data_IF_112005218689
#
_entry.id   IF_112005218689
#
_cell.length_a   1.000
_cell.length_b   1.000
_cell.length_c   1.000
_cell.angle_alpha   90.00
_cell.angle_beta   90.00
_cell.angle_gamma   90.00
#
_symmetry.space_group_name_H-M   'P 1'
#
loop_
_entity.id
_entity.type
_entity.pdbx_description
1 polymer ?
#
# COMPACT_ATOMS: atom_id res chain seq x y z
N UNK A 1 -6.88 28.81 -22.99
CA UNK A 1 -7.55 28.54 -21.49
C UNK A 1 -7.22 27.00 -21.18
N UNK A 2 -6.21 27.46 -19.82
CA UNK A 2 -5.78 26.11 -19.06
C UNK A 2 -6.50 25.13 -19.12
N UNK A 3 -5.35 23.76 -18.91
CA UNK A 3 -6.36 22.55 -18.21
C UNK A 3 -7.29 22.55 -17.50
N UNK A 4 -7.16 23.20 -15.98
CA UNK A 4 -7.96 24.06 -15.23
C UNK A 4 -9.45 24.42 -15.38
N UNK A 5 -8.65 25.48 -16.26
CA UNK A 5 -10.12 26.05 -17.38
C UNK A 5 -10.95 25.27 -17.72
N UNK A 6 -10.28 24.16 -18.49
CA UNK A 6 -11.51 23.37 -19.36
C UNK A 6 -12.14 22.54 -18.06
N UNK A 7 -11.28 21.89 -17.22
CA UNK A 7 -12.10 21.14 -15.86
C UNK A 7 -13.02 22.08 -15.22
N UNK A 8 -12.71 22.81 -14.67
CA UNK A 8 -13.94 24.29 -14.17
C UNK A 8 -14.96 24.43 -14.94
N UNK A 9 -15.24 24.63 -16.53
CA UNK A 9 -16.28 24.49 -17.24
C UNK A 9 -17.00 23.20 -17.53
N UNK A 10 -16.28 22.44 -18.01
CA UNK A 10 -16.88 20.88 -18.09
C UNK A 10 -17.81 20.37 -16.58
N UNK A 11 -17.20 21.07 -15.52
CA UNK A 11 -17.99 20.64 -14.19
C UNK A 11 -19.25 21.68 -13.71
N UNK A 12 -18.74 22.77 -14.68
CA UNK A 12 -20.26 23.64 -14.40
C UNK A 12 -21.53 23.36 -15.20
N UNK A 13 -20.83 22.43 -16.69
CA UNK A 13 -21.89 21.88 -17.41
C UNK A 13 -22.19 20.77 -17.69
N UNK A 14 -21.73 19.83 -16.69
CA UNK A 14 -21.98 17.88 -16.59
C UNK A 14 -22.45 17.75 -15.69
N UNK A 15 -23.15 16.81 -15.64
CA UNK A 15 -24.27 16.10 -14.40
C UNK A 15 -22.75 14.71 -13.96
N UNK A 16 -21.77 14.83 -14.41
CA UNK A 16 -20.87 13.58 -14.50
C UNK A 16 -20.32 13.50 -12.82
N UNK A 17 -20.47 12.94 -12.20
CA UNK A 17 -19.88 12.75 -10.78
C UNK A 17 -18.69 12.57 -10.89
N UNK A 18 -18.03 11.83 -11.72
CA UNK A 18 -16.28 12.15 -11.49
C UNK A 18 -15.75 13.29 -12.09
N UNK A 19 -15.99 13.69 -13.17
CA UNK A 19 -15.66 15.04 -13.33
C UNK A 19 -15.68 16.13 -12.57
N UNK A 20 -17.28 15.89 -11.43
CA UNK A 20 -17.07 16.82 -9.93
C UNK A 20 -16.10 16.20 -8.78
N UNK A 21 -16.31 14.97 -9.08
CA UNK A 21 -15.02 14.71 -7.98
C UNK A 21 -13.62 15.32 -7.87
N UNK A 22 -13.19 15.07 -9.47
CA UNK A 22 -11.96 15.70 -10.15
C UNK A 22 -11.88 17.20 -9.59
N UNK A 23 -12.96 17.59 -10.25
CA UNK A 23 -12.80 19.56 -10.12
C UNK A 23 -13.05 19.67 -8.28
N UNK A 24 -13.59 19.11 -8.08
CA UNK A 24 -13.49 19.34 -5.91
C UNK A 24 -12.09 18.85 -5.45
N UNK A 25 -11.81 18.19 -6.17
CA UNK A 25 -10.46 17.43 -5.76
C UNK A 25 -9.11 18.73 -5.70
N UNK A 26 -9.60 19.26 -7.39
CA UNK A 26 -8.24 20.46 -7.81
C UNK A 26 -8.66 21.23 -7.05
N UNK A 27 -10.08 22.17 -6.58
CA UNK A 27 -10.38 23.18 -6.04
C UNK A 27 -10.04 23.40 -4.42
N UNK A 28 -10.04 22.04 -3.68
CA UNK A 28 -9.96 21.72 -2.45
C UNK A 28 -8.37 21.74 -2.59
N UNK A 29 -7.57 21.25 -3.06
CA UNK A 29 -6.06 20.97 -3.10
C UNK A 29 -5.66 22.54 -3.14
N UNK A 30 -5.98 23.49 -4.26
CA UNK A 30 -5.23 24.92 -4.42
C UNK A 30 -6.47 25.91 -3.46
N UNK A 31 -7.59 25.62 -2.72
CA UNK A 31 -8.13 26.95 -1.77
C UNK A 31 -7.07 27.20 -0.74
N UNK A 32 -7.27 28.35 -0.43
CA UNK A 32 -6.91 28.89 0.77
C UNK A 32 -7.45 28.53 1.86
N UNK A 33 -6.42 28.49 3.03
CA UNK A 33 -7.08 28.32 4.11
C UNK A 33 -8.39 28.76 4.63
N UNK A 34 -8.75 29.88 4.54
CA UNK A 34 -9.91 30.58 4.75
C UNK A 34 -11.32 29.88 3.75
N UNK A 35 -10.59 29.59 2.69
CA UNK A 35 -12.21 28.95 1.99
C UNK A 35 -12.55 27.98 1.65
N UNK A 36 -11.23 26.82 2.43
CA UNK A 36 -11.15 25.55 2.33
C UNK A 36 -12.86 24.73 3.07
N UNK A 37 -12.96 25.88 4.31
CA UNK A 37 -14.16 25.27 5.10
C UNK A 37 -15.93 25.09 4.24
N UNK A 38 -16.14 26.50 3.42
CA UNK A 38 -16.96 26.84 2.56
C UNK A 38 -17.05 25.68 1.68
N UNK A 39 -15.93 25.69 0.57
CA UNK A 39 -15.81 24.72 -0.75
C UNK A 39 -15.95 23.09 0.33
N UNK A 40 -15.62 22.63 1.57
CA UNK A 40 -15.90 21.47 1.76
C UNK A 40 -17.26 21.39 1.96
N UNK A 41 -17.90 21.91 2.81
CA UNK A 41 -19.31 22.03 3.17
C UNK A 41 -19.93 22.14 1.53
N UNK A 42 -20.15 23.15 0.64
CA UNK A 42 -20.46 23.10 -0.26
C UNK A 42 -20.57 21.98 -1.16
N UNK A 43 -19.66 21.38 -1.19
CA UNK A 43 -19.11 19.64 -1.92
C UNK A 43 -19.93 18.78 -1.17
N UNK A 44 -19.34 18.94 0.09
CA UNK A 44 -20.27 17.65 1.02
C UNK A 44 -22.03 17.75 0.61
N UNK A 45 -22.50 19.01 0.44
CA UNK A 45 -23.86 19.54 -0.25
C UNK A 45 -24.07 19.42 -1.37
N UNK A 46 -22.97 19.02 -1.98
CA UNK A 46 -23.74 18.69 -3.67
C UNK A 46 -23.01 16.87 -4.14
N UNK A 47 -22.22 16.48 -3.20
CA UNK A 47 -22.65 14.97 -3.20
C UNK A 47 -23.58 14.61 -2.54
N UNK A 48 -24.52 15.32 -1.92
CA UNK A 48 -26.23 15.05 -1.38
C UNK A 48 -26.98 15.13 -2.22
N UNK A 49 -26.95 15.11 -3.31
CA UNK A 49 -28.20 15.60 -4.95
C UNK A 49 -27.35 14.70 -5.22
N UNK A 50 -27.06 13.89 -5.96
CA UNK A 50 -26.93 12.57 -6.48
C UNK A 50 -27.95 11.75 -6.17
N UNK A 51 -29.01 11.37 -7.29
CA UNK A 51 -29.71 10.03 -6.81
C UNK A 51 -29.45 8.52 -8.01
N UNK A 52 -29.77 7.61 -7.93
CA UNK A 52 -29.61 6.06 -8.48
C UNK A 52 -30.76 6.32 -9.14
N UNK A 53 -30.64 6.22 -10.41
CA UNK A 53 -30.95 6.53 -11.85
C UNK A 53 -32.73 6.29 -11.55
N UNK A 54 -33.26 6.85 -12.01
CA UNK A 54 -34.87 6.64 -11.52
C UNK A 54 -35.77 6.75 -10.22
N UNK A 55 -35.12 6.86 -9.16
CA UNK A 55 -35.09 6.62 -8.26
C UNK A 55 -35.10 8.21 -7.08
N UNK A 56 -35.74 8.11 -5.78
CA UNK A 56 -35.60 9.30 -5.21
C UNK A 56 -34.14 8.79 -4.45
N UNK A 57 -33.84 7.42 -4.07
CA UNK A 57 -32.95 7.15 -3.38
C UNK A 57 -31.55 7.67 -3.78
N UNK A 58 -30.62 8.22 -2.57
CA UNK A 58 -29.44 8.80 -2.79
C UNK A 58 -28.56 8.11 -3.39
N UNK A 59 -27.60 8.23 -4.55
CA UNK A 59 -26.35 7.74 -4.59
C UNK A 59 -25.36 7.44 -3.80
N UNK A 60 -25.29 8.51 -2.89
CA UNK A 60 -24.20 8.69 -1.50
C UNK A 60 -24.94 8.52 -0.11
N UNK A 61 -25.48 7.65 0.17
CA UNK A 61 -26.68 7.57 1.47
C UNK A 61 -25.16 7.79 2.45
N UNK A 62 -25.00 7.86 3.68
CA UNK A 62 -24.01 8.37 4.64
C UNK A 62 -23.09 9.06 4.75
N UNK A 63 -23.07 9.95 3.53
CA UNK A 63 -21.77 10.26 2.61
C UNK A 63 -21.18 10.99 4.12
N UNK A 64 -19.92 11.15 4.09
CA UNK A 64 -19.31 11.99 5.18
C UNK A 64 -17.97 12.76 5.11
N UNK A 65 -17.59 13.42 5.65
CA UNK A 65 -16.22 14.16 5.12
C UNK A 65 -15.35 14.77 6.82
N UNK A 66 -13.99 13.94 6.44
CA UNK A 66 -13.43 14.03 7.94
C UNK A 66 -11.85 15.09 7.13
N UNK A 67 -11.06 15.61 8.36
CA UNK A 67 -9.73 16.34 8.30
C UNK A 67 -8.94 15.47 8.47
N UNK A 68 -7.84 15.13 8.51
CA UNK A 68 -6.65 14.84 8.51
C UNK A 68 -5.99 15.67 9.16
N UNK A 69 -5.26 15.97 10.09
CA UNK A 69 -4.35 17.23 10.33
C UNK A 69 -2.85 16.47 10.49
N UNK A 70 -1.81 17.61 10.35
CA UNK A 70 -0.37 17.08 10.70
C UNK A 70 0.13 18.25 11.39
N UNK A 71 1.04 17.99 12.25
CA UNK A 71 1.48 18.88 13.54
C UNK A 71 2.57 19.37 12.70
N UNK A 72 3.01 20.47 13.29
CA UNK A 72 4.41 21.17 12.95
C UNK A 72 5.75 20.62 13.20
N UNK A 73 5.16 19.73 14.68
CA UNK A 73 6.31 18.94 15.33
C UNK A 73 6.56 17.77 14.23
N UNK A 74 5.60 16.74 13.41
CA UNK A 74 6.07 15.83 12.93
C UNK A 74 6.75 16.21 11.91
N UNK A 75 6.30 17.32 10.96
CA UNK A 75 6.81 17.90 9.53
C UNK A 75 8.79 18.52 10.07
N UNK A 76 8.87 18.87 11.51
CA UNK A 76 10.07 19.13 11.55
C UNK A 76 11.08 17.96 12.10
N UNK A 77 10.49 16.47 12.27
CA UNK A 77 10.95 15.31 12.79
C UNK A 77 11.40 14.93 11.69
N UNK A 78 10.12 14.93 10.52
CA UNK A 78 10.52 14.42 9.11
C UNK A 78 11.99 15.53 8.53
N UNK A 79 11.61 16.33 8.24
CA UNK A 79 13.13 17.31 7.71
C UNK A 79 14.11 17.37 8.31
N UNK A 80 14.45 16.76 9.94
CA UNK A 80 15.60 16.38 11.03
C UNK A 80 16.66 15.84 10.13
N UNK A 81 16.41 14.99 9.55
CA UNK A 81 18.07 13.70 9.06
C UNK A 81 17.99 14.33 7.57
N UNK A 82 17.66 14.99 6.43
CA UNK A 82 17.61 15.71 5.49
C UNK A 82 18.92 17.01 5.67
N UNK A 83 18.28 17.90 7.02
CA UNK A 83 18.99 18.66 7.93
C UNK A 83 20.87 18.31 7.96
N UNK A 84 20.33 17.19 8.51
CA UNK A 84 21.78 16.75 9.35
C UNK A 84 22.83 15.96 8.36
N UNK A 85 22.14 15.32 7.64
CA UNK A 85 22.99 15.06 6.34
C UNK A 85 23.77 15.52 5.52
N UNK A 86 22.95 17.05 5.00
CA UNK A 86 23.60 18.13 3.94
C UNK A 86 24.79 19.01 5.15
N UNK A 87 24.67 18.56 6.66
CA UNK A 87 25.66 19.35 7.82
C UNK A 87 26.74 18.67 7.22
N UNK A 88 26.50 16.81 7.62
CA UNK A 88 27.57 16.16 7.10
C UNK A 88 28.08 16.30 6.28
N UNK A 89 27.66 16.01 5.01
CA UNK A 89 28.07 16.14 3.77
C UNK A 89 28.61 17.41 3.06
N UNK A 90 28.38 18.20 3.62
CA UNK A 90 28.85 19.90 3.59
C UNK A 90 29.33 21.11 4.78
N UNK A 91 30.35 20.64 5.44
CA UNK A 91 30.33 21.09 5.94
C UNK A 91 30.29 23.13 5.79
N UNK A 92 30.84 23.24 5.00
CA UNK A 92 30.84 24.78 4.48
C UNK A 92 29.62 25.93 4.68
N UNK A 93 28.59 24.34 4.08
CA UNK A 93 27.07 25.42 4.58
C UNK A 93 26.74 26.03 5.96
N UNK A 94 27.66 25.23 6.97
CA UNK A 94 27.23 25.83 8.24
C UNK A 94 27.60 27.33 8.68
N UNK A 95 28.98 27.20 7.84
CA UNK A 95 29.59 28.62 8.02
C UNK A 95 28.95 29.78 7.19
N UNK A 96 27.96 29.17 5.96
CA UNK A 96 27.52 30.34 4.96
C UNK A 96 26.37 30.50 5.83
N UNK A 97 25.48 29.88 6.38
CA UNK A 97 24.16 29.78 6.80
C UNK A 97 24.70 31.05 8.07
N UNK A 98 25.48 30.89 8.79
CA UNK A 98 26.01 31.50 10.25
C UNK A 98 25.99 33.17 9.58
N UNK A 99 26.28 33.49 8.40
CA UNK A 99 27.30 34.48 8.23
C UNK A 99 26.17 34.88 6.91
N UNK A 100 25.39 34.37 6.87
CA UNK A 100 24.57 34.81 5.70
C UNK A 100 24.30 34.99 4.51
N UNK A 101 25.43 34.09 3.82
CA UNK A 101 26.07 34.16 2.41
C UNK A 101 25.48 32.82 2.17
N UNK A 102 24.65 32.15 2.63
CA UNK A 102 24.40 30.50 1.46
C UNK A 102 22.97 30.84 0.68
N UNK A 103 23.61 30.50 -0.10
CA UNK A 103 22.77 31.11 -1.53
C UNK A 103 21.31 29.63 -1.56
N UNK A 104 20.16 30.54 -1.50
CA UNK A 104 19.22 29.38 -1.46
C UNK A 104 19.35 29.23 -3.33
N UNK A 105 19.71 27.90 -3.87
CA UNK A 105 19.20 27.75 -5.52
C UNK A 105 17.82 28.42 -6.39
N UNK A 106 18.09 29.34 -6.98
CA UNK A 106 16.51 29.04 -8.07
C UNK A 106 16.23 28.05 -7.94
N UNK A 107 16.37 27.10 -8.34
CA UNK A 107 16.15 26.01 -8.23
C UNK A 107 16.06 25.11 -7.62
N UNK A 108 15.38 24.68 -6.98
CA UNK A 108 15.15 23.60 -5.80
C UNK A 108 15.28 23.88 -4.13
N UNK A 109 16.51 23.08 -3.22
CA UNK A 109 16.13 23.15 -1.62
C UNK A 109 17.39 23.31 -1.17
N UNK A 110 17.88 23.95 -0.70
CA UNK A 110 19.39 24.04 0.35
C UNK A 110 19.14 22.69 1.15
N UNK A 111 17.93 22.38 1.60
CA UNK A 111 18.34 20.83 2.20
C UNK A 111 17.30 19.92 1.51
N UNK A 112 17.79 19.22 0.40
CA UNK A 112 17.57 18.35 -1.05
C UNK A 112 17.68 17.04 -0.56
N UNK A 113 18.41 16.49 0.50
CA UNK A 113 18.00 15.15 0.80
C UNK A 113 16.81 14.18 0.64
N UNK A 114 16.61 13.30 -0.56
CA UNK A 114 15.36 12.70 -0.36
C UNK A 114 13.97 13.41 -0.76
N UNK A 115 14.45 14.93 -0.99
CA UNK A 115 13.05 16.00 -0.73
C UNK A 115 12.10 15.64 -1.22
N UNK A 116 11.70 14.91 -2.46
CA UNK A 116 10.81 14.41 -3.01
C UNK A 116 10.01 13.65 -2.39
N UNK A 117 10.66 12.83 -1.91
CA UNK A 117 10.27 11.32 -1.26
C UNK A 117 9.66 11.18 0.19
N UNK A 118 10.52 12.09 1.11
CA UNK A 118 10.14 12.80 2.19
C UNK A 118 8.82 13.66 2.55
N UNK A 119 9.04 14.32 1.14
CA UNK A 119 7.71 15.29 1.03
C UNK A 119 5.96 14.52 0.87
N UNK A 120 6.96 13.38 0.03
CA UNK A 120 5.24 12.44 -0.17
C UNK A 120 5.00 12.10 1.14
N UNK A 121 5.38 11.47 1.74
CA UNK A 121 5.06 11.23 3.37
C UNK A 121 4.51 12.09 4.69
N UNK A 122 4.46 13.21 3.91
CA UNK A 122 4.02 14.39 5.01
C UNK A 122 2.95 15.27 4.01
N UNK A 123 3.49 16.07 3.27
CA UNK A 123 2.82 16.97 2.82
C UNK A 123 1.48 16.35 1.17
N UNK A 124 1.79 15.75 0.74
CA UNK A 124 0.83 15.06 0.02
C UNK A 124 0.01 14.20 0.15
N UNK A 125 -0.24 13.68 1.46
CA UNK A 125 -1.16 12.79 1.57
C UNK A 125 -1.16 11.51 1.22
N UNK A 126 0.07 10.42 0.74
CA UNK A 126 -0.33 9.61 0.11
C UNK A 126 -0.14 8.45 1.24
N UNK A 127 0.04 9.12 2.16
CA UNK A 127 -0.10 7.82 3.35
C UNK A 127 -1.68 7.35 3.69
N UNK A 128 -2.78 8.34 2.99
CA UNK A 128 -4.28 7.74 3.30
C UNK A 128 -4.24 6.56 1.55
N UNK A 129 -3.68 7.07 0.82
CA UNK A 129 -3.86 6.33 -0.58
C UNK A 129 -4.54 5.11 -0.32
N UNK A 130 -3.19 4.23 0.32
CA UNK A 130 -3.89 2.65 0.77
C UNK A 130 -5.40 2.14 1.73
N UNK A 131 -5.73 2.85 1.95
CA UNK A 131 -6.89 3.07 2.98
C UNK A 131 -8.07 3.80 1.81
N UNK A 132 -8.06 4.46 0.99
CA UNK A 132 -8.99 4.67 -0.07
C UNK A 132 -9.04 3.77 -1.26
N UNK A 133 -7.63 3.32 -0.93
CA UNK A 133 -8.08 1.72 -2.24
C UNK A 133 -8.12 0.33 -1.72
N UNK A 134 -8.58 0.07 -0.42
CA UNK A 134 -8.69 -1.23 0.03
C UNK A 134 -9.26 -1.82 -0.28
N UNK A 135 -10.87 -1.43 -1.44
CA UNK A 135 -11.60 -2.17 -1.31
C UNK A 135 -11.48 -2.30 -2.56
N UNK A 136 -11.23 -2.48 -3.33
CA UNK A 136 -10.79 -3.11 -4.45
C UNK A 136 -11.50 -3.85 -5.14
N UNK A 137 -11.78 -4.19 -6.37
CA UNK A 137 -11.93 -3.08 -7.57
C UNK A 137 -13.16 -2.21 -7.31
N UNK A 138 -13.58 -1.47 -5.91
CA UNK A 138 -14.31 -0.57 -5.58
C UNK A 138 -13.82 -0.19 -4.63
N UNK A 139 -14.44 1.47 -4.26
CA UNK A 139 -13.45 3.05 -4.17
C UNK A 139 -14.94 3.27 -3.02
N UNK A 140 -14.45 3.74 -1.80
CA UNK A 140 -15.67 3.73 -0.46
C UNK A 140 -15.33 5.51 -0.57
N UNK A 141 -14.32 5.79 -0.71
CA UNK A 141 -13.88 7.61 -1.08
C UNK A 141 -13.06 7.78 -1.37
N UNK A 142 -12.56 9.16 -1.67
CA UNK A 142 -11.20 10.45 -2.16
C UNK A 142 -10.62 10.38 -0.96
N UNK A 143 -9.37 11.46 -1.13
CA UNK A 143 -8.32 12.29 -0.38
C UNK A 143 -8.82 13.43 -1.22
N UNK A 144 -8.82 14.58 -0.58
CA UNK A 144 -7.98 16.33 -1.38
C UNK A 144 -7.43 16.39 -0.42
N UNK A 145 -5.78 16.08 -0.69
CA UNK A 145 -4.61 16.50 -0.33
C UNK A 145 -4.19 18.10 0.20
N UNK A 146 -3.74 18.40 0.93
CA UNK A 146 -3.78 20.32 1.31
C UNK A 146 -2.35 19.88 1.89
N UNK A 147 -1.61 21.28 1.83
CA UNK A 147 -0.54 21.56 2.72
C UNK A 147 -1.13 21.59 4.30
N UNK A 148 -0.51 20.01 4.83
CA UNK A 148 -0.46 19.93 6.36
C UNK A 148 -1.70 19.33 6.59
N UNK A 149 -2.63 18.94 5.43
CA UNK A 149 -4.02 18.30 6.08
C UNK A 149 -4.52 17.48 4.50
N UNK A 150 -5.50 16.88 5.00
CA UNK A 150 -6.15 16.04 4.23
C UNK A 150 -7.72 15.79 4.71
N UNK A 151 -8.52 16.33 2.78
CA UNK A 151 -10.04 16.04 3.62
C UNK A 151 -10.46 14.98 3.01
N UNK A 152 -10.75 14.38 3.38
CA UNK A 152 -11.19 12.79 3.21
C UNK A 152 -12.69 12.80 2.97
N UNK A 153 -13.39 12.26 1.86
CA UNK A 153 -14.16 12.08 2.02
C UNK A 153 -15.36 10.52 1.66
N UNK A 154 -15.86 10.23 2.42
CA UNK A 154 -16.75 8.66 2.25
C UNK A 154 -18.02 8.89 1.56
N UNK A 155 -18.04 7.82 0.88
CA UNK A 155 -19.18 7.74 -0.08
C UNK A 155 -20.57 6.99 0.81
N UNK A 156 -20.34 6.90 1.56
CA UNK A 156 -21.03 5.87 2.60
C UNK A 156 -21.48 4.77 2.21
N UNK A 157 -21.25 4.22 0.92
CA UNK A 157 -21.35 3.03 0.06
C UNK A 157 -20.08 2.50 -0.54
N UNK A 158 -19.80 1.49 -1.23
CA UNK A 158 -18.85 1.08 -1.92
C UNK A 158 -19.13 0.94 -3.11
N UNK A 159 -17.82 2.09 -4.03
CA UNK A 159 -19.40 2.52 -5.62
C UNK A 159 -18.04 1.63 -6.67
N UNK A 160 -18.21 0.79 -7.70
CA UNK A 160 -17.25 0.40 -8.69
C UNK A 160 -15.77 1.52 -9.12
N UNK A 161 -15.18 0.98 -8.96
CA UNK A 161 -14.00 2.18 -9.15
C UNK A 161 -13.37 2.28 -10.75
N UNK A 162 -14.15 0.84 -11.19
CA UNK A 162 -13.50 0.98 -13.39
C UNK A 162 -15.01 0.51 -13.76
N UNK A 163 -15.81 0.89 -14.40
CA UNK A 163 -16.66 0.60 -14.94
C UNK A 163 -16.19 -0.38 -16.73
N UNK A 164 -16.56 -0.95 -16.76
CA UNK A 164 -15.79 -2.08 -17.79
C UNK A 164 -15.74 -1.81 -19.04
N UNK A 165 -16.38 -0.96 -19.48
CA UNK A 165 -16.31 -0.60 -20.92
C UNK A 165 -15.61 0.86 -21.72
N UNK A 166 -15.59 1.99 -20.75
CA UNK A 166 -14.87 3.13 -21.07
C UNK A 166 -13.23 2.39 -20.99
N UNK A 167 -12.60 2.93 -22.24
CA UNK A 167 -11.22 3.16 -22.35
C UNK A 167 -11.23 4.80 -21.97
N UNK A 168 -10.78 5.25 -20.68
CA UNK A 168 -10.70 6.36 -20.59
C UNK A 168 -9.19 7.19 -21.12
N UNK A 169 -8.21 6.17 -21.59
CA UNK A 169 -6.93 6.72 -22.18
C UNK A 169 -6.71 5.91 -23.45
N UNK A 170 -5.98 6.16 -24.47
CA UNK A 170 -5.61 5.33 -25.53
C UNK A 170 -4.51 4.30 -25.48
N UNK A 171 -3.84 4.31 -24.08
CA UNK A 171 -3.23 3.17 -23.79
C UNK A 171 -3.82 2.16 -22.74
N UNK A 172 -5.29 2.56 -22.75
CA UNK A 172 -6.57 0.90 -22.22
C UNK A 172 -6.84 0.35 -23.41
N UNK A 173 -6.24 0.74 -24.63
CA UNK A 173 -6.97 -0.14 -25.98
C UNK A 173 -5.89 -1.00 -26.08
N UNK A 174 -4.52 -1.24 -25.06
CA UNK A 174 -3.51 -2.33 -24.84
C UNK A 174 -4.21 -3.77 -24.09
N UNK A 175 -3.58 -4.67 -24.98
CA UNK A 175 -4.40 -6.36 -24.21
C UNK A 175 -3.77 -6.17 -22.99
N UNK A 176 -5.03 -6.90 -21.91
CA UNK A 176 -4.16 -6.62 -20.97
C UNK A 176 -5.60 -7.76 -19.94
N UNK A 177 -4.37 -8.72 -18.85
CA UNK A 177 -5.26 -10.03 -18.76
C UNK A 177 -5.82 -9.35 -17.40
N UNK A 178 -7.52 -9.33 -17.44
CA UNK A 178 -8.51 -8.48 -16.71
C UNK A 178 -8.73 -9.77 -15.42
N UNK A 179 -9.34 -9.49 -14.33
CA UNK A 179 -9.74 -10.52 -13.45
C UNK A 179 -10.74 -11.32 -13.82
N UNK A 180 -10.28 -12.64 -13.42
CA UNK A 180 -10.53 -13.66 -14.01
C UNK A 180 -12.28 -14.52 -12.75
N UNK A 181 -12.31 -13.57 -11.86
CA UNK A 181 -13.91 -13.59 -11.03
C UNK A 181 -14.41 -12.20 -10.66
N UNK A 182 -15.29 -12.39 -10.48
CA UNK A 182 -16.58 -11.04 -10.13
C UNK A 182 -15.97 -11.32 -8.48
N UNK A 183 -16.10 -9.90 -7.84
CA UNK A 183 -15.64 -9.59 -6.63
C UNK A 183 -17.08 -9.35 -5.99
N UNK A 184 -17.92 -9.61 -4.93
CA UNK A 184 -19.06 -9.45 -3.96
C UNK A 184 -18.61 -7.75 -3.95
N UNK A 185 -20.01 -6.78 -3.95
CA UNK A 185 -19.75 -5.59 -3.55
C UNK A 185 -19.60 -5.33 -2.27
N UNK A 186 -18.72 -4.94 -1.48
CA UNK A 186 -18.81 -4.78 0.13
C UNK A 186 -20.10 -4.16 0.50
N UNK A 187 -20.67 -4.41 1.47
CA UNK A 187 -21.62 -3.76 2.14
C UNK A 187 -20.54 -2.97 3.71
N UNK A 188 -21.21 -2.14 4.16
CA UNK A 188 -20.73 -1.51 5.51
C UNK A 188 -22.12 -0.59 6.06
N UNK A 189 -21.49 -0.35 7.28
CA UNK A 189 -22.48 0.55 8.32
C UNK A 189 -21.94 1.95 7.82
N UNK A 190 -23.07 3.00 8.41
CA UNK A 190 -22.81 4.47 8.49
C UNK A 190 -21.45 5.05 9.15
N UNK A 191 -20.74 3.96 10.35
CA UNK A 191 -20.19 4.60 11.08
C UNK A 191 -18.60 3.77 10.69
N UNK A 192 -18.96 2.36 9.69
CA UNK A 192 -17.54 2.08 9.18
C UNK A 192 -16.79 2.96 8.74
N UNK A 193 -17.03 3.97 8.08
CA UNK A 193 -16.20 5.07 6.96
C UNK A 193 -15.33 6.01 8.35
N UNK A 194 -15.89 6.67 9.59
CA UNK A 194 -15.34 7.31 10.41
C UNK A 194 -14.40 6.39 11.29
N UNK A 195 -14.54 5.26 11.57
CA UNK A 195 -14.04 4.36 12.54
C UNK A 195 -12.76 3.49 11.73
N UNK A 196 -12.77 3.53 10.47
CA UNK A 196 -11.83 2.89 9.44
C UNK A 196 -10.53 4.18 9.38
N UNK A 197 -11.07 5.01 9.22
CA UNK A 197 -9.94 6.39 9.48
C UNK A 197 -9.33 6.97 10.45
N UNK A 198 -10.08 6.90 11.55
CA UNK A 198 -9.44 7.02 12.91
C UNK A 198 -8.41 5.86 13.59
N UNK A 199 -9.07 4.47 13.16
CA UNK A 199 -8.03 3.24 13.64
C UNK A 199 -6.99 3.22 12.22
N UNK A 200 -7.31 3.85 11.32
CA UNK A 200 -5.73 4.11 10.13
C UNK A 200 -5.06 5.63 10.64
N UNK A 201 -5.47 6.40 10.82
CA UNK A 201 -4.63 7.45 11.00
C UNK A 201 -3.97 7.34 12.47
N UNK A 202 -4.37 6.56 13.92
CA UNK A 202 -4.10 6.47 14.43
C UNK A 202 -3.40 5.42 14.86
N UNK A 203 -2.95 4.53 13.44
CA UNK A 203 -1.89 3.85 13.83
C UNK A 203 -0.47 3.99 12.90
N UNK A 204 -1.06 5.05 12.07
CA UNK A 204 0.36 6.29 11.32
C UNK A 204 0.63 7.23 12.50
N UNK A 205 -0.19 7.30 13.52
CA UNK A 205 0.59 8.21 14.64
C UNK A 205 1.39 7.63 15.52
N UNK A 206 1.10 6.06 15.95
CA UNK A 206 1.94 5.73 16.62
C UNK A 206 3.55 5.07 15.83
N UNK A 207 3.02 4.55 14.68
CA UNK A 207 3.86 4.51 13.53
C UNK A 207 5.28 5.71 13.76
N UNK A 208 4.25 7.08 13.23
CA UNK A 208 5.49 7.86 13.37
C UNK A 208 5.90 8.63 14.44
N UNK A 209 5.62 7.82 16.07
CA UNK A 209 6.28 8.07 17.06
C UNK A 209 7.57 7.48 17.45
N UNK A 210 8.05 6.82 16.29
CA UNK A 210 9.17 6.04 16.14
C UNK A 210 9.79 6.34 15.27
N UNK A 211 9.34 6.49 14.27
CA UNK A 211 9.85 6.83 12.69
C UNK A 211 10.55 7.94 12.30
N UNK A 212 10.16 8.90 13.59
CA UNK A 212 10.38 10.21 13.13
C UNK A 212 11.27 10.69 14.63
N UNK A 213 11.69 9.91 15.50
CA UNK A 213 11.78 10.41 16.89
C UNK A 213 13.25 10.27 16.55
N UNK A 214 14.14 11.30 17.00
CA UNK A 214 15.78 10.72 16.71
C UNK A 214 16.19 10.38 18.21
N UNK A 215 15.91 10.15 19.11
CA UNK A 215 16.38 9.33 20.19
C UNK A 215 16.04 7.69 19.59
N UNK A 216 15.21 7.39 18.48
CA UNK A 216 15.33 5.44 18.24
C UNK A 216 16.48 5.78 17.12
N UNK A 217 17.24 6.53 17.14
CA UNK A 217 18.31 6.80 16.44
C UNK A 217 19.72 6.91 16.90
N UNK A 218 19.90 6.64 17.57
CA UNK A 218 20.95 6.70 18.79
C UNK A 218 22.10 5.41 18.47
N UNK A 219 22.96 5.49 18.11
CA UNK A 219 23.90 4.60 18.14
C UNK A 219 24.39 4.57 19.42
N UNK A 220 25.54 3.54 19.62
CA UNK A 220 26.09 2.81 20.40
C UNK A 220 26.94 3.79 21.25
N UNK A 221 27.82 4.87 20.89
CA UNK A 221 28.18 5.76 21.22
C UNK A 221 27.43 7.18 21.32
N UNK A 222 26.20 6.83 21.86
CA UNK A 222 25.16 7.93 22.01
C UNK A 222 25.28 9.15 20.92
N UNK A 223 25.41 8.71 19.49
CA UNK A 223 25.60 9.88 19.00
C UNK A 223 23.98 9.69 17.67
N UNK A 224 23.37 10.43 17.26
CA UNK A 224 22.30 10.76 16.24
C UNK A 224 22.97 10.11 14.50
N UNK A 225 22.11 9.20 14.06
CA UNK A 225 22.50 8.35 12.95
C UNK A 225 21.42 8.47 11.78
N UNK A 226 21.55 10.14 11.43
CA UNK A 226 20.47 10.68 10.51
C UNK A 226 19.95 9.63 9.08
N UNK A 227 21.63 9.18 8.70
CA UNK A 227 20.86 8.07 7.48
C UNK A 227 20.20 6.95 7.47
N UNK A 228 20.13 6.44 8.21
CA UNK A 228 19.12 5.22 9.05
C UNK A 228 17.84 6.01 9.36
N UNK A 229 17.39 6.76 9.70
CA UNK A 229 16.07 7.09 9.64
C UNK A 229 15.41 7.72 8.48
N UNK A 230 16.09 8.34 7.68
CA UNK A 230 15.87 8.64 6.62
C UNK A 230 15.83 7.23 5.58
N UNK A 231 16.14 6.16 6.19
CA UNK A 231 16.39 5.06 5.38
C UNK A 231 15.02 4.30 5.46
N UNK A 232 14.17 4.55 6.77
CA UNK A 232 13.13 3.89 7.57
C UNK A 232 12.34 4.44 6.81
N UNK A 233 12.09 5.80 7.10
CA UNK A 233 11.39 6.37 6.38
C UNK A 233 10.76 6.57 5.07
N UNK A 234 12.31 6.21 4.26
CA UNK A 234 12.19 6.07 3.08
C UNK A 234 11.41 4.85 2.73
N UNK A 235 11.83 3.55 3.65
CA UNK A 235 10.81 2.71 3.18
C UNK A 235 9.56 2.48 3.60
N UNK A 236 9.31 2.64 4.22
CA UNK A 236 8.00 3.28 4.68
C UNK A 236 7.05 3.87 3.37
N UNK A 237 7.84 4.88 2.87
CA UNK A 237 7.21 6.11 1.77
C UNK A 237 7.11 5.21 0.95
N UNK A 238 8.16 3.91 0.42
CA UNK A 238 7.45 3.53 -0.46
C UNK A 238 7.13 2.25 -0.66
N UNK A 239 6.86 1.70 0.94
CA UNK A 239 5.48 0.60 1.06
C UNK A 239 4.07 1.54 0.71
N UNK A 240 4.12 2.26 1.45
CA UNK A 240 2.81 2.74 1.11
C UNK A 240 2.40 3.18 -0.40
N UNK A 241 3.47 3.63 -0.98
CA UNK A 241 3.13 4.06 -2.40
C UNK A 241 3.10 3.13 -3.47
N UNK A 242 3.82 1.89 -3.23
CA UNK A 242 3.60 0.67 -4.13
C UNK A 242 2.31 -0.19 -3.77
N UNK A 243 1.35 -0.29 -2.40
CA UNK A 243 0.69 -0.51 -1.51
C UNK A 243 -0.19 0.23 -2.76
N UNK A 244 -0.55 1.49 -3.12
CA UNK A 244 -1.32 2.21 -3.60
C UNK A 244 -1.12 2.27 -4.82
N UNK A 245 -0.10 1.82 -5.24
CA UNK A 245 0.21 1.71 -6.96
C UNK A 245 -0.66 0.40 -7.34
N UNK A 246 -0.60 -0.80 -6.38
CA UNK A 246 -1.18 -2.08 -6.55
C UNK A 246 -2.61 -2.25 -6.58
N UNK A 247 -3.00 -0.64 -5.63
CA UNK A 247 -4.59 -1.38 -5.64
C UNK A 247 -5.17 -0.14 -6.64
N UNK A 248 -4.43 0.57 -7.53
CA UNK A 248 -4.73 1.48 -8.71
C UNK A 248 -4.87 0.82 -10.22
N UNK A 249 -3.79 -0.83 -9.88
CA UNK A 249 -3.28 -1.53 -10.89
C UNK A 249 -4.44 -2.56 -11.36
N UNK A 250 -5.54 -2.22 -11.07
CA UNK A 250 -6.43 -3.74 -10.79
C UNK A 250 -6.80 -4.17 -11.91
N UNK A 251 -6.57 -3.43 -13.11
CA UNK A 251 -6.75 -3.94 -15.06
C UNK A 251 -5.77 -4.43 -15.56
N UNK A 252 -4.38 -4.67 -14.75
CA UNK A 252 -3.27 -5.27 -15.22
C UNK A 252 -3.18 -6.03 -13.87
N UNK A 253 -3.39 -7.74 -14.14
CA UNK A 253 -3.12 -8.40 -12.82
C UNK A 253 -1.34 -8.71 -12.90
N UNK A 254 -0.84 -9.08 -14.29
CA UNK A 254 0.72 -9.11 -14.32
C UNK A 254 1.32 -7.65 -13.43
N UNK A 255 0.85 -6.98 -14.01
CA UNK A 255 1.71 -5.61 -12.85
C UNK A 255 1.23 -5.59 -11.61
N UNK A 256 0.01 -5.93 -11.60
CA UNK A 256 -0.21 -6.04 -10.25
C UNK A 256 0.55 -7.11 -9.35
N UNK A 257 0.89 -8.35 -9.77
CA UNK A 257 1.28 -9.36 -8.99
C UNK A 257 3.14 -9.59 -8.93
N UNK A 258 4.00 -8.67 -10.17
CA UNK A 258 5.16 -8.26 -10.09
C UNK A 258 5.06 -6.76 -8.60
N UNK A 259 4.23 -5.85 -8.37
CA UNK A 259 3.87 -4.62 -7.44
C UNK A 259 4.05 -6.23 -6.00
N UNK A 260 3.17 -6.58 -6.18
CA UNK A 260 2.75 -7.38 -4.79
C UNK A 260 3.90 -8.20 -4.28
N UNK A 261 4.67 -8.96 -5.27
CA UNK A 261 6.41 -9.29 -4.46
C UNK A 261 7.19 -8.62 -4.01
N UNK A 262 7.25 -7.45 -5.09
CA UNK A 262 8.37 -6.11 -4.30
C UNK A 262 8.07 -6.03 -2.54
N UNK A 263 6.50 -5.87 -2.52
CA UNK A 263 5.98 -5.46 -1.48
C UNK A 263 6.23 -6.49 -0.33
N UNK A 264 5.81 -7.57 -1.02
CA UNK A 264 6.76 -9.03 0.56
C UNK A 264 7.86 -8.89 0.18
N UNK A 265 8.80 -9.01 -0.56
CA UNK A 265 10.26 -8.75 -0.05
C UNK A 265 10.57 -7.48 0.85
N UNK A 266 9.44 -6.37 0.66
CA UNK A 266 9.97 -4.85 1.68
C UNK A 266 9.70 -5.74 3.10
N UNK A 267 8.50 -6.47 3.13
CA UNK A 267 8.11 -6.87 4.52
C UNK A 267 8.65 -7.68 5.15
N UNK A 268 9.15 -8.95 4.58
CA UNK A 268 10.21 -9.68 5.00
C UNK A 268 11.13 -9.56 5.10
N UNK A 269 12.23 -8.13 4.68
CA UNK A 269 13.51 -8.07 4.81
C UNK A 269 13.60 -6.84 5.65
N UNK A 270 12.19 -6.32 6.02
CA UNK A 270 12.25 -5.34 6.88
C UNK A 270 11.70 -4.81 8.08
N UNK A 271 9.90 -5.27 7.54
CA UNK A 271 8.75 -4.64 8.95
C UNK A 271 8.66 -5.82 8.96
N UNK A 272 8.96 -6.81 9.11
CA UNK A 272 8.32 -8.02 9.78
C UNK A 272 9.49 -9.12 10.20
N UNK A 273 10.31 -8.41 10.25
CA UNK A 273 11.94 -9.08 10.76
C UNK A 273 12.43 -9.89 10.49
N UNK A 274 13.77 -9.83 10.65
CA UNK A 274 14.32 -11.24 9.44
C UNK A 274 14.29 -12.51 9.75
N UNK A 275 13.60 -13.33 10.72
CA UNK A 275 12.84 -13.94 10.77
C UNK A 275 11.81 -14.71 10.11
N UNK A 276 11.45 -13.42 9.18
CA UNK A 276 9.91 -13.97 8.78
C UNK A 276 10.74 -14.03 7.22
N UNK A 277 11.07 -15.25 6.91
CA UNK A 277 11.06 -15.78 5.10
C UNK A 277 10.26 -15.05 4.97
N UNK A 278 10.57 -14.68 3.29
CA UNK A 278 9.89 -14.62 1.74
C UNK A 278 9.00 -15.72 2.00
N UNK A 279 9.41 -17.16 1.88
CA UNK A 279 8.64 -18.25 2.49
C UNK A 279 7.35 -18.41 3.00
N UNK A 280 7.82 -18.00 4.27
CA UNK A 280 6.51 -18.10 4.94
C UNK A 280 5.63 -16.81 5.09
N UNK A 281 5.87 -15.49 4.27
CA UNK A 281 4.56 -15.23 3.65
C UNK A 281 3.60 -15.62 2.73
N UNK A 282 4.10 -16.74 2.56
CA UNK A 282 3.02 -16.97 0.78
C UNK A 282 2.16 -18.12 1.94
N UNK A 283 3.14 -18.68 3.19
CA UNK A 283 2.18 -20.00 4.31
C UNK A 283 0.43 -18.99 4.43
N UNK A 284 -0.42 -19.99 4.07
CA UNK A 284 -1.86 -19.71 4.33
C UNK A 284 -2.51 -19.30 6.14
N UNK A 285 -1.30 -20.72 6.44
CA UNK A 285 -1.32 -20.12 8.15
C UNK A 285 -0.59 -19.03 9.10
N UNK A 286 0.09 -18.90 8.38
CA UNK A 286 0.92 -17.51 8.82
C UNK A 286 -0.26 -16.29 8.42
N UNK A 287 -0.55 -16.53 7.47
CA UNK A 287 -1.38 -15.59 6.61
C UNK A 287 -2.92 -15.11 7.59
N UNK A 288 -3.24 -15.65 8.10
CA UNK A 288 -4.28 -16.69 9.30
C UNK A 288 -4.15 -15.48 10.02
N UNK A 289 -3.54 -16.53 11.16
CA UNK A 289 -2.90 -15.71 11.58
C UNK A 289 -2.38 -14.20 12.36
N UNK A 290 -1.93 -13.77 11.11
CA UNK A 290 -1.72 -12.54 10.59
C UNK A 290 -3.44 -11.20 10.98
N UNK A 291 -4.12 -12.31 9.64
CA UNK A 291 -5.22 -11.55 9.72
C UNK A 291 -6.14 -11.25 10.81
N UNK A 292 -6.29 -12.64 11.78
CA UNK A 292 -6.76 -12.76 13.21
C UNK A 292 -6.00 -12.02 13.88
N UNK A 293 -4.91 -11.53 13.87
CA UNK A 293 -3.99 -11.07 14.81
C UNK A 293 -4.51 -9.24 14.52
N UNK A 294 -4.64 -8.75 12.97
CA UNK A 294 -5.19 -7.31 12.74
C UNK A 294 -6.20 -7.39 12.99
N UNK A 295 -7.07 -8.46 12.97
CA UNK A 295 -8.98 -8.57 13.50
C UNK A 295 -8.89 -8.06 14.96
N UNK A 296 -8.05 -8.87 15.65
CA UNK A 296 -8.13 -8.75 17.11
C UNK A 296 -7.70 -7.32 17.56
N UNK A 297 -7.16 -6.11 16.90
CA UNK A 297 -6.21 -5.20 16.39
C UNK A 297 -7.64 -3.73 16.08
N UNK A 298 -8.51 -3.81 15.78
CA UNK A 298 -9.62 -3.00 15.33
C UNK A 298 -10.99 -3.50 16.00
N UNK A 299 -11.91 -2.16 15.97
CA UNK A 299 -13.67 -2.60 16.17
C UNK A 299 -13.90 -3.13 14.91
N UNK A 300 -15.56 -3.68 15.07
CA UNK A 300 -16.25 -4.04 13.57
C UNK A 300 -16.21 -3.32 13.17
N UNK A 301 -16.57 -2.17 13.21
CA UNK A 301 -16.97 -1.06 11.86
C UNK A 301 -15.53 -0.90 11.20
N UNK A 302 -14.81 -0.63 11.50
CA UNK A 302 -13.04 -0.39 11.09
C UNK A 302 -13.21 -1.58 9.99
N UNK A 303 -13.14 -2.79 10.28
CA UNK A 303 -12.77 -4.30 9.99
C UNK A 303 -13.96 -4.28 8.62
N UNK A 304 -15.19 -4.10 8.35
CA UNK A 304 -15.97 -3.64 7.47
C UNK A 304 -15.52 -2.65 6.17
N UNK A 305 -15.07 -2.13 6.25
CA UNK A 305 -13.44 -1.61 5.77
C UNK A 305 -12.44 -1.67 5.25
N UNK A 306 -11.32 -2.04 6.31
CA UNK A 306 -10.12 -2.27 6.45
C UNK A 306 -10.28 -3.95 5.79
N UNK A 307 -10.70 -4.51 6.08
CA UNK A 307 -10.52 -6.39 6.23
C UNK A 307 -10.88 -7.20 4.96
N UNK A 308 -11.87 -6.63 4.07
CA UNK A 308 -12.46 -7.89 2.55
C UNK A 308 -11.64 -7.71 1.91
N UNK A 309 -10.18 -6.67 1.96
CA UNK A 309 -9.23 -7.10 1.02
C UNK A 309 -8.38 -8.30 1.38
N UNK A 310 -7.90 -8.47 2.51
CA UNK A 310 -6.98 -9.15 3.53
C UNK A 310 -7.64 -10.71 3.70
N UNK A 311 -9.37 -10.36 3.84
CA UNK A 311 -9.64 -11.47 3.69
C UNK A 311 -9.63 -12.97 2.07
N UNK A 312 -9.83 -12.16 1.17
CA UNK A 312 -9.88 -12.22 -0.05
C UNK A 312 -8.17 -12.48 -0.40
N UNK A 313 -7.18 -12.28 0.03
CA UNK A 313 -5.66 -12.72 -0.13
C UNK A 313 -5.84 -14.01 0.64
N UNK A 314 -6.03 -14.24 2.08
CA UNK A 314 -6.33 -15.42 2.37
C UNK A 314 -6.65 -16.65 1.93
N UNK A 315 -8.31 -16.30 1.31
CA UNK A 315 -8.61 -17.10 0.79
C UNK A 315 -8.07 -17.43 -0.72
N UNK A 316 -7.35 -16.71 -1.67
CA UNK A 316 -6.95 -16.84 -2.68
C UNK A 316 -5.47 -17.83 -2.25
N UNK A 317 -4.73 -17.46 -1.28
CA UNK A 317 -4.02 -18.47 -0.87
C UNK A 317 -4.50 -19.69 -0.77
N UNK A 318 -5.89 -20.02 0.02
CA UNK A 318 -6.19 -21.45 -0.31
C UNK A 318 -6.25 -21.90 -1.27
N UNK A 319 -7.10 -21.48 -2.22
CA UNK A 319 -7.04 -21.50 -3.54
C UNK A 319 -6.25 -21.87 -4.14
N UNK A 320 -4.90 -21.75 -3.83
CA UNK A 320 -4.10 -21.94 -4.74
C UNK A 320 -3.65 -23.23 -4.36
N UNK A 321 -3.62 -23.57 -2.80
CA UNK A 321 -3.17 -24.85 -2.71
C UNK A 321 -3.57 -25.84 -3.10
N UNK A 322 -5.09 -25.84 -3.98
CA UNK A 322 -6.12 -26.66 -4.61
C UNK A 322 -5.75 -27.00 -5.96
N UNK A 323 -4.69 -25.82 -6.97
CA UNK A 323 -3.64 -26.06 -8.18
C UNK A 323 -3.14 -26.93 -8.13
N UNK A 324 -2.68 -28.02 -7.22
CA UNK A 324 -1.81 -28.98 -7.47
C UNK A 324 -2.58 -30.57 -7.70
N UNK A 325 -3.24 -30.23 -9.08
CA UNK A 325 -3.65 -31.13 -9.76
C UNK A 325 -3.67 -32.88 -9.61
N UNK A 326 -2.25 -33.04 -9.76
CA UNK A 326 -2.26 -34.72 -9.17
C UNK A 326 -2.94 -35.53 -7.91
N UNK A 327 -1.86 -34.50 -6.57
CA UNK A 327 -2.57 -34.41 -5.97
C UNK A 327 -4.35 -34.58 -5.22
N UNK A 328 -4.87 -33.22 -6.08
CA UNK A 328 -6.13 -33.11 -6.03
C UNK A 328 -7.34 -34.72 -6.43
N UNK A 329 -7.07 -35.14 -7.80
CA UNK A 329 -7.30 -36.29 -8.38
C UNK A 329 -7.06 -37.49 -7.64
N UNK A 330 -5.92 -37.44 -6.98
CA UNK A 330 -5.58 -38.82 -6.49
C UNK A 330 -6.16 -38.62 -4.51
N UNK A 331 -6.70 -37.59 -4.32
CA UNK A 331 -7.34 -37.72 -2.76
C UNK A 331 -6.23 -37.07 -2.16
N UNK A 332 -5.14 -37.31 -2.05
CA UNK A 332 -3.84 -36.95 -1.32
C UNK A 332 -3.30 -35.83 -0.51
N UNK A 333 -3.13 -35.62 0.79
CA UNK A 333 -2.74 -34.38 1.43
C UNK A 333 -1.47 -33.67 1.27
N UNK A 334 -0.33 -34.55 0.57
CA UNK A 334 0.60 -33.86 0.39
C UNK A 334 0.93 -34.06 -1.23
N UNK A 335 1.96 -33.09 -1.65
CA UNK A 335 2.53 -32.91 -2.90
C UNK A 335 3.66 -33.91 -2.84
N UNK A 336 3.55 -34.74 -3.64
CA UNK A 336 4.54 -35.86 -3.92
C UNK A 336 5.46 -35.60 -5.14
N UNK A 337 6.80 -35.61 -4.96
CA UNK A 337 7.92 -35.57 -6.15
C UNK A 337 9.14 -36.10 -6.12
N UNK A 338 8.87 -36.94 -7.10
CA UNK A 338 10.05 -37.77 -7.76
C UNK A 338 10.94 -37.33 -8.10
N UNK A 339 12.02 -37.84 -7.63
CA UNK A 339 13.48 -36.90 -7.64
C UNK A 339 14.21 -38.23 -8.91
N UNK A 340 15.35 -37.50 -9.78
CA UNK A 340 15.56 -38.14 -10.64
C UNK A 340 16.54 -39.56 -9.94
N UNK A 341 17.08 -39.54 -8.64
CA UNK A 341 17.87 -40.17 -8.30
C UNK A 341 16.97 -41.62 -7.59
N UNK A 342 15.50 -41.57 -7.71
CA UNK A 342 14.61 -42.30 -7.74
C UNK A 342 14.10 -41.84 -6.17
N UNK A 343 14.53 -41.11 -5.24
CA UNK A 343 13.94 -40.51 -3.90
C UNK A 343 12.67 -40.02 -4.32
N UNK A 344 11.45 -39.75 -2.73
CA UNK A 344 10.61 -39.13 -3.25
C UNK A 344 10.77 -38.46 -1.91
N UNK A 345 10.04 -36.87 -2.46
CA UNK A 345 10.00 -35.79 -1.25
C UNK A 345 8.62 -35.40 -1.52
N UNK A 346 8.33 -35.53 -0.26
CA UNK A 346 6.77 -35.03 0.15
C UNK A 346 7.28 -33.74 0.72
N UNK A 347 5.83 -33.15 0.43
CA UNK A 347 5.35 -31.61 1.10
C UNK A 347 4.11 -31.40 0.84
N UNK A 348 3.60 -30.83 2.38
CA UNK A 348 2.10 -30.41 2.42
C UNK A 348 1.91 -29.59 1.17
N UNK A 349 0.42 -29.76 1.48
CA UNK A 349 -0.06 -28.33 -0.16
C UNK A 349 0.44 -27.00 0.32
N UNK A 350 0.48 -26.82 1.50
CA UNK A 350 0.70 -25.54 1.88
C UNK A 350 2.03 -25.24 1.49
N UNK A 351 3.14 -25.79 1.92
CA UNK A 351 4.91 -25.69 1.45
C UNK A 351 5.19 -25.56 0.54
N UNK A 352 4.40 -26.46 -0.50
CA UNK A 352 4.49 -26.67 -1.97
C UNK A 352 3.86 -24.99 -2.81
N UNK A 353 2.79 -24.76 -1.59
CA UNK A 353 1.99 -23.41 -2.54
C UNK A 353 3.16 -22.43 -2.81
N UNK A 354 3.93 -22.32 -1.31
CA UNK A 354 4.55 -20.91 -0.55
C UNK A 354 5.84 -21.12 -1.46
N UNK A 355 6.30 -22.41 -1.96
CA UNK A 355 7.94 -22.58 -2.86
C UNK A 355 7.47 -22.31 -4.04
N UNK A 356 6.26 -22.77 -4.81
CA UNK A 356 5.78 -22.23 -5.93
C UNK A 356 5.37 -20.89 -6.01
N UNK A 357 4.95 -20.05 -5.19
CA UNK A 357 5.24 -18.37 -5.08
C UNK A 357 6.18 -17.70 -5.22
N UNK A 358 7.28 -18.48 -4.43
CA UNK A 358 9.25 -18.19 -4.66
C UNK A 358 9.45 -18.45 -5.55
N UNK A 359 9.35 -19.45 -6.49
CA UNK A 359 9.87 -19.98 -7.66
C UNK A 359 9.00 -18.61 -8.99
N UNK A 360 7.74 -18.77 -9.08
CA UNK A 360 7.17 -17.62 -9.42
C UNK A 360 7.83 -15.41 -9.52
N UNK A 361 7.85 -15.53 -8.15
CA UNK A 361 8.75 -14.52 -7.71
C UNK A 361 10.17 -13.96 -8.24
N UNK A 362 10.43 -15.13 -8.35
CA UNK A 362 12.09 -15.45 -8.78
C UNK A 362 12.00 -15.58 -10.44
N UNK A 363 11.24 -16.12 -10.93
CA UNK A 363 10.89 -15.92 -12.34
C UNK A 363 10.99 -14.56 -13.18
N UNK A 364 10.82 -13.71 -12.46
CA UNK A 364 11.39 -12.25 -13.51
C UNK A 364 12.89 -12.12 -13.58
N UNK A 365 13.90 -13.00 -13.57
CA UNK A 365 14.92 -13.21 -14.44
C UNK A 365 14.34 -14.32 -15.62
N UNK A 366 13.46 -15.09 -15.49
CA UNK A 366 13.35 -15.63 -17.23
C UNK A 366 13.00 -17.22 -16.02
N UNK A 367 11.93 -17.85 -16.56
CA UNK A 367 11.90 -19.67 -15.71
C UNK A 367 13.20 -20.49 -16.63
N UNK A 368 14.26 -20.98 -15.58
CA UNK A 368 15.10 -22.22 -16.06
C UNK A 368 16.16 -21.77 -14.63
N UNK A 369 16.90 -22.90 -15.31
CA UNK A 369 17.94 -22.68 -14.51
C UNK A 369 18.67 -21.22 -14.56
N UNK A 370 18.78 -20.36 -13.44
CA UNK A 370 19.56 -19.14 -13.58
C UNK A 370 20.73 -19.63 -13.22
N UNK A 371 21.80 -18.68 -13.60
CA UNK A 371 23.08 -18.71 -13.48
C UNK A 371 24.40 -19.41 -12.29
N UNK A 372 23.38 -19.97 -11.55
CA UNK A 372 23.36 -20.44 -10.53
C UNK A 372 22.86 -21.09 -9.66
N UNK A 373 22.14 -21.84 -9.68
CA UNK A 373 21.08 -22.55 -8.56
C UNK A 373 21.70 -22.97 -7.12
N UNK A 374 21.43 -22.63 -6.27
CA UNK A 374 21.87 -22.77 -4.85
C UNK A 374 21.82 -24.11 -4.54
N UNK A 375 21.51 -24.71 -5.29
CA UNK A 375 21.60 -26.43 -5.38
C UNK A 375 20.88 -27.59 -6.72
N UNK A 376 21.55 -28.32 -7.56
CA UNK A 376 21.08 -29.28 -8.34
C UNK A 376 19.75 -29.13 -8.30
N UNK A 377 19.94 -29.97 -6.50
CA UNK A 377 18.15 -30.27 -6.10
C UNK A 377 17.00 -29.46 -5.83
N UNK A 378 17.55 -28.11 -5.34
CA UNK A 378 16.71 -27.00 -5.37
C UNK A 378 15.93 -26.66 -6.53
N UNK A 379 16.92 -26.62 -7.65
CA UNK A 379 16.14 -26.74 -9.38
C UNK A 379 15.37 -27.67 -9.94
N UNK A 380 15.49 -29.19 -9.87
CA UNK A 380 14.90 -29.68 -9.83
C UNK A 380 13.80 -29.82 -9.07
N UNK A 381 13.16 -30.19 -8.12
CA UNK A 381 11.87 -29.64 -6.82
C UNK A 381 11.20 -28.43 -7.44
N UNK A 382 11.79 -27.07 -7.99
CA UNK A 382 11.04 -26.28 -8.36
C UNK A 382 10.53 -26.73 -9.67
N UNK A 383 11.21 -27.18 -10.72
CA UNK A 383 10.59 -27.58 -12.16
C UNK A 383 9.80 -28.65 -12.25
N UNK A 384 9.57 -29.81 -10.82
CA UNK A 384 8.42 -30.42 -10.57
C UNK A 384 7.33 -29.96 -10.30
N UNK A 385 7.57 -28.93 -8.78
CA UNK A 385 6.37 -28.36 -8.32
C UNK A 385 5.87 -27.38 -9.53
N UNK A 386 6.32 -26.72 -10.74
CA UNK A 386 5.56 -26.07 -11.19
C UNK A 386 4.40 -27.23 -12.78
N UNK A 387 5.90 -28.27 -12.73
CA UNK A 387 4.47 -29.39 -13.72
C UNK A 387 3.57 -30.01 -12.54
N UNK A 388 3.33 -29.92 -11.66
CA UNK A 388 2.20 -30.27 -10.47
C UNK A 388 1.28 -29.82 -10.45
N UNK A 389 1.48 -28.41 -10.75
CA UNK A 389 0.62 -27.36 -10.22
C UNK A 389 0.17 -26.91 -11.73
N UNK A 390 -1.21 -26.76 -11.68
CA UNK A 390 -2.38 -25.73 -13.03
C UNK A 390 -1.64 -24.92 -13.31
N UNK A 391 -0.70 -23.96 -12.96
CA UNK A 391 -0.84 -22.63 -13.02
C UNK A 391 -1.85 -21.94 -13.15
N UNK A 392 -2.53 -22.00 -11.98
CA UNK A 392 -3.36 -20.68 -12.00
C UNK A 392 -3.73 -20.06 -10.81
N UNK A 393 -2.92 -19.09 -10.50
CA UNK A 393 -2.56 -18.35 -9.74
C UNK A 393 -3.80 -17.18 -9.25
N UNK A 394 -4.43 -17.09 -8.02
CA UNK A 394 -5.69 -16.51 -8.16
C UNK A 394 -5.59 -15.06 -7.86
N UNK A 395 -6.09 -14.01 -8.33
CA UNK A 395 -5.86 -12.46 -8.85
C UNK A 395 -5.29 -12.06 -7.25
N UNK A 396 -6.54 -12.17 -6.53
CA UNK A 396 -6.49 -11.45 -5.25
C UNK A 396 -5.39 -12.19 -4.20
N UNK A 397 -4.45 -12.88 -4.52
CA UNK A 397 -3.15 -13.08 -4.17
C UNK A 397 -2.55 -12.04 -4.36
N UNK A 398 -2.29 -10.99 -4.96
CA UNK A 398 -1.73 -9.63 -5.12
C UNK A 398 -2.09 -8.87 -3.95
N UNK A 399 -3.11 -9.18 -3.34
CA UNK A 399 -3.80 -8.19 -1.68
C UNK A 399 -3.13 -8.80 -0.60
N UNK A 400 -1.89 -9.62 -0.71
CA UNK A 400 -1.30 -10.40 0.10
C UNK A 400 -0.04 -9.08 1.42
N UNK A 401 0.00 -8.78 0.78
CA UNK A 401 1.02 -7.37 1.13
C UNK A 401 0.22 -6.08 1.44
N UNK A 402 -1.02 -5.81 1.62
CA UNK A 402 -2.47 -5.28 1.95
C UNK A 402 -2.22 -5.99 3.76
N UNK A 403 -2.81 -7.56 3.42
CA UNK A 403 -2.47 -7.89 4.75
C UNK A 403 -1.61 -7.49 6.16
N UNK A 404 -0.45 -7.42 5.27
CA UNK A 404 1.16 -7.43 6.16
C UNK A 404 1.48 -6.06 6.34
N UNK A 405 0.55 -5.13 5.97
CA UNK A 405 1.00 -3.65 5.74
C UNK A 405 -0.19 -3.76 7.20
N UNK A 406 -0.96 -4.11 7.12
CA UNK A 406 -2.30 -4.09 8.22
C UNK A 406 -1.21 -4.51 9.72
N UNK A 407 -0.76 -5.78 9.49
CA UNK A 407 -0.05 -6.38 10.45
C UNK A 407 1.10 -5.49 10.88
N UNK A 408 1.71 -4.81 10.05
CA UNK A 408 2.71 -3.93 10.54
C UNK A 408 2.34 -2.63 11.69
N UNK A 409 1.33 -2.47 10.82
CA UNK A 409 0.69 -1.13 11.48
C UNK A 409 -0.14 -1.53 13.34
N UNK A 410 -0.60 -2.92 13.30
CA UNK A 410 -0.50 -3.13 14.48
C UNK A 410 0.83 -3.29 15.52
N UNK A 411 1.99 -3.70 15.00
CA UNK A 411 2.85 -3.38 15.61
C UNK A 411 4.33 -2.76 15.23
N UNK A 412 3.55 -1.16 15.96
CA UNK A 412 4.92 0.11 15.98
C UNK A 412 5.75 -0.19 17.08
N UNK A 413 5.54 -0.60 17.97
CA UNK A 413 6.65 -1.29 18.99
C UNK A 413 7.77 -2.44 18.43
N UNK A 414 7.59 -3.32 17.28
CA UNK A 414 8.70 -3.98 17.12
C UNK A 414 9.16 -3.41 15.38
N UNK A 415 9.20 -2.58 14.90
CA UNK A 415 9.31 -1.54 14.09
C UNK A 415 10.34 -0.97 14.75
N UNK A 416 10.22 -0.43 15.98
CA UNK A 416 10.98 0.43 16.42
C UNK A 416 12.33 -0.63 17.28
N UNK A 417 12.09 -1.70 17.91
CA UNK A 417 12.72 -2.69 18.42
C UNK A 417 13.71 -3.03 17.11
N UNK A 418 13.24 -3.17 16.25
CA UNK A 418 13.83 -4.22 14.95
C UNK A 418 14.99 -2.50 14.70
N UNK A 419 14.95 -1.13 14.57
CA UNK A 419 15.06 0.16 14.13
C UNK A 419 16.29 0.06 15.54
N UNK A 420 16.01 -0.04 16.32
CA UNK A 420 16.94 0.06 17.77
C UNK A 420 18.21 -0.67 17.89
N UNK A 421 18.03 -2.43 17.10
CA UNK A 421 18.96 -3.23 17.13
C UNK A 421 19.63 -3.36 15.90
N UNK A 422 19.21 -2.93 14.88
CA UNK A 422 20.10 -2.34 13.33
C UNK A 422 21.03 -1.50 14.11
N UNK A 423 20.39 -0.13 14.69
CA UNK A 423 21.61 0.71 14.66
C UNK A 423 22.55 0.01 15.82
N UNK A 424 22.21 -0.60 16.70
CA UNK A 424 23.41 -0.98 17.94
C UNK A 424 24.17 -1.83 17.52
N UNK A 425 23.69 -2.33 16.33
CA UNK A 425 25.22 -3.17 15.43
C UNK A 425 26.37 -2.31 15.04
N UNK A 426 25.77 -1.09 14.86
CA UNK A 426 26.85 -0.37 13.96
C UNK A 426 27.75 0.54 14.99
#
# INVERSE_FOLDING_TARGET
MTTLEKIRANAASDDDLKTQLLYSQIELTQASRQRCGQFTEQHFGLLGRYTLNDTDELLLPNRSAHVVTITQTLLRRVKLPSIALRMAQDPTVINELRDGSAQVPSSGLLFGSAAQQANSLVLSGSFLDPLMGCLLPYVWGYACPRPMSTVLFGFGRALPAANGLEAREMLELLQRSGRNSAVSLPTFTRTAAGEAIDWWVMRLNQLFRYLTDPATYIDSQDRYVPHEQLHWMLTLSQVLQLTASLQTTIRDTTAQRVIAFTLLGSFADRLLGEKVELKTLFSAKYAQEQFNFVKSCMNNHAAEILLPAAQRALDALQQLQKGFFISEQRGIKAVRIHMPNGAVKEFNREDAAARLMVIHRNATHGYGRGAKPKSVTSAEVGERLLAQHDGRIPDDLALLPYLYLLAAFCRPDDIRDRIIEQIAVM
#
